data_IF_489530739467
#
_entry.id   IF_489530739467
#
_cell.length_a   1.000
_cell.length_b   1.000
_cell.length_c   1.000
_cell.angle_alpha   90.00
_cell.angle_beta   90.00
_cell.angle_gamma   90.00
#
_symmetry.space_group_name_H-M   'P 1'
#
loop_
_entity.id
_entity.type
_entity.pdbx_description
1 polymer ?
#
# COMPACT_ATOMS: atom_id res chain seq x y z
N UNK A 1 1.60 8.84 25.27
CA UNK A 1 1.08 7.83 24.37
C UNK A 1 1.32 6.73 24.38
N UNK A 2 2.38 6.69 25.72
CA UNK A 2 2.42 5.25 26.31
C UNK A 2 1.23 4.54 26.27
N UNK A 3 1.05 3.17 26.03
CA UNK A 3 0.16 2.27 25.83
C UNK A 3 -0.90 2.07 24.92
N UNK A 4 -0.60 2.86 23.73
CA UNK A 4 -1.52 3.43 22.83
C UNK A 4 -0.86 2.98 21.34
N UNK A 5 -1.70 1.90 20.59
CA UNK A 5 -1.42 1.78 19.35
C UNK A 5 -0.93 2.83 18.18
N UNK A 6 -0.55 2.20 17.23
CA UNK A 6 0.30 3.39 16.46
C UNK A 6 -0.75 4.10 15.49
N UNK A 7 -2.22 3.63 15.08
CA UNK A 7 -2.63 3.42 14.32
C UNK A 7 -3.94 4.81 15.66
N UNK A 8 -3.50 4.73 16.63
CA UNK A 8 -4.95 5.34 17.71
C UNK A 8 -3.38 6.89 18.06
N UNK A 9 -2.26 6.55 17.57
CA UNK A 9 -1.35 7.59 17.90
C UNK A 9 -1.48 8.70 16.76
N UNK A 10 -1.14 7.96 15.37
CA UNK A 10 -1.69 9.13 14.10
C UNK A 10 -3.23 9.76 14.44
N UNK A 11 -4.10 9.08 14.59
CA UNK A 11 -5.66 9.78 14.83
C UNK A 11 -5.29 10.95 15.58
N UNK A 12 -4.39 11.13 16.94
CA UNK A 12 -5.09 11.58 18.07
C UNK A 12 -3.93 12.60 18.19
N UNK A 13 -2.81 12.56 17.55
CA UNK A 13 -1.31 13.36 17.52
C UNK A 13 -1.27 14.50 16.63
N UNK A 14 -0.50 15.74 16.79
CA UNK A 14 -0.54 16.26 15.93
C UNK A 14 1.37 17.02 15.50
N UNK A 15 1.26 17.87 14.72
CA UNK A 15 3.25 18.05 14.83
C UNK A 15 3.99 16.81 15.02
N UNK A 16 4.98 17.23 15.32
CA UNK A 16 6.25 16.31 15.53
C UNK A 16 6.23 14.63 15.71
N UNK A 17 5.03 14.52 17.09
CA UNK A 17 4.95 13.33 16.90
C UNK A 17 3.62 12.32 15.67
N UNK A 18 2.90 13.41 15.90
CA UNK A 18 2.28 12.83 14.24
C UNK A 18 3.14 12.50 13.34
N UNK A 19 4.40 13.06 12.56
CA UNK A 19 4.75 12.85 11.52
C UNK A 19 5.72 11.64 11.62
N UNK A 20 6.32 11.50 13.36
CA UNK A 20 7.03 10.36 13.47
C UNK A 20 6.50 9.18 13.64
N UNK A 21 4.96 9.01 13.78
CA UNK A 21 4.29 7.86 13.94
C UNK A 21 3.70 7.63 12.69
N UNK A 22 3.05 8.64 11.50
CA UNK A 22 2.72 8.23 10.23
C UNK A 22 4.12 7.90 9.81
N UNK A 23 5.35 8.05 9.60
CA UNK A 23 6.27 8.00 8.98
C UNK A 23 6.85 6.28 9.40
N UNK A 24 6.66 5.96 10.67
CA UNK A 24 6.45 4.23 11.23
C UNK A 24 5.94 3.56 9.96
N UNK A 25 4.29 4.23 10.09
CA UNK A 25 3.43 3.17 9.66
C UNK A 25 3.60 2.90 7.95
N UNK A 26 4.12 4.62 7.91
CA UNK A 26 3.76 4.32 6.27
C UNK A 26 4.84 3.39 5.59
N UNK A 27 5.79 3.38 6.37
CA UNK A 27 7.32 2.45 6.11
C UNK A 27 7.08 0.83 6.07
N UNK A 28 6.67 0.37 7.39
CA UNK A 28 6.04 -0.19 7.80
C UNK A 28 5.36 -1.45 6.61
N UNK A 29 4.09 -0.43 6.33
CA UNK A 29 2.72 -0.59 5.88
C UNK A 29 3.64 -0.85 3.75
N UNK A 30 4.53 0.20 3.82
CA UNK A 30 5.28 -0.42 2.37
C UNK A 30 5.97 -1.24 2.45
N UNK A 31 7.05 -1.44 3.31
CA UNK A 31 7.49 -2.99 3.52
C UNK A 31 6.94 -4.13 3.42
N UNK A 32 5.73 -4.14 3.98
CA UNK A 32 4.98 -5.37 3.64
C UNK A 32 3.96 -5.79 2.19
N UNK A 33 4.32 -4.52 1.72
CA UNK A 33 3.94 -4.47 0.50
C UNK A 33 4.87 -4.73 -0.98
N UNK A 34 6.08 -5.82 -0.55
CA UNK A 34 7.08 -5.93 -0.89
C UNK A 34 7.21 -7.20 -1.00
N UNK A 35 7.81 -8.18 -1.56
CA UNK A 35 8.29 -9.09 -1.51
C UNK A 35 9.60 -10.09 -2.76
N UNK A 36 10.14 -10.47 -2.52
CA UNK A 36 11.15 -10.83 -3.61
C UNK A 36 10.64 -11.87 -4.56
N UNK A 37 11.13 -11.48 -5.61
CA UNK A 37 10.43 -12.32 -6.70
C UNK A 37 10.99 -13.49 -7.60
N UNK A 38 11.94 -13.99 -6.33
CA UNK A 38 12.42 -15.53 -6.64
C UNK A 38 11.35 -16.78 -6.51
N UNK A 39 10.59 -17.33 -7.36
CA UNK A 39 10.02 -18.09 -7.86
C UNK A 39 9.15 -17.66 -9.01
N UNK A 40 8.90 -16.77 -9.68
CA UNK A 40 8.61 -17.09 -10.73
C UNK A 40 9.64 -16.69 -12.00
N UNK A 41 9.76 -17.73 -13.14
CA UNK A 41 10.53 -17.85 -14.24
C UNK A 41 10.55 -16.90 -15.52
N UNK A 42 9.73 -16.41 -14.83
CA UNK A 42 9.15 -15.07 -16.08
C UNK A 42 9.06 -13.33 -15.02
N UNK A 43 10.25 -12.35 -15.61
CA UNK A 43 10.13 -10.95 -14.78
C UNK A 43 9.28 -10.34 -14.53
N UNK A 44 8.17 -10.90 -14.08
CA UNK A 44 6.81 -10.55 -14.13
C UNK A 44 6.14 -11.04 -12.32
N UNK A 45 4.73 -10.55 -12.08
CA UNK A 45 4.14 -10.71 -10.85
C UNK A 45 4.04 -11.93 -10.48
N UNK A 46 4.65 -12.52 -9.30
CA UNK A 46 4.20 -13.98 -8.77
C UNK A 46 3.41 -13.83 -7.88
N UNK A 47 2.09 -13.31 -8.48
CA UNK A 47 0.92 -13.36 -7.50
C UNK A 47 -0.19 -13.73 -8.16
N UNK A 48 -1.59 -14.24 -7.94
CA UNK A 48 -2.72 -14.25 -8.32
C UNK A 48 -2.90 -13.18 -7.45
N UNK A 49 -3.51 -12.16 -7.70
CA UNK A 49 -4.47 -10.80 -7.57
C UNK A 49 -5.45 -11.64 -6.73
N UNK A 50 -5.96 -11.82 -5.25
CA UNK A 50 -7.35 -12.04 -5.12
C UNK A 50 -8.70 -11.56 -5.43
N UNK A 51 -9.32 -12.80 -5.84
CA UNK A 51 -10.48 -12.22 -6.36
C UNK A 51 -11.57 -11.16 -6.32
N UNK A 52 -11.54 -11.16 -4.81
CA UNK A 52 -12.35 -9.91 -4.82
C UNK A 52 -11.69 -8.70 -4.79
N UNK A 53 -10.38 -8.41 -4.79
CA UNK A 53 -9.43 -7.32 -4.80
C UNK A 53 -9.68 -7.38 -6.22
N UNK A 54 -9.21 -8.10 -7.58
CA UNK A 54 -9.48 -8.24 -9.07
C UNK A 54 -10.94 -6.93 -8.90
N UNK A 55 -12.17 -7.91 -8.39
CA UNK A 55 -13.36 -7.34 -8.58
C UNK A 55 -13.74 -5.97 -8.59
N UNK A 56 -13.08 -5.47 -7.18
CA UNK A 56 -13.21 -4.32 -6.60
C UNK A 56 -12.35 -3.08 -7.32
N UNK A 57 -11.67 -3.51 -8.27
CA UNK A 57 -10.19 -2.59 -8.64
C UNK A 57 -10.74 -2.66 -10.15
N UNK A 58 -11.45 -3.83 -10.93
CA UNK A 58 -12.11 -3.49 -12.25
C UNK A 58 -13.14 -2.67 -12.19
N UNK A 59 -14.13 -2.96 -11.03
CA UNK A 59 -15.42 -2.32 -10.77
C UNK A 59 -15.30 -0.59 -10.92
N UNK A 60 -13.97 -0.23 -9.74
CA UNK A 60 -13.66 1.75 -9.45
C UNK A 60 -12.50 1.97 -11.19
N UNK A 61 -11.93 1.16 -11.58
CA UNK A 61 -11.04 1.89 -12.83
C UNK A 61 -10.99 1.12 -14.12
N UNK A 62 -12.24 0.40 -14.15
CA UNK A 62 -12.67 -0.26 -15.63
C UNK A 62 -11.87 -1.31 -15.78
N UNK A 63 -10.75 -1.49 -15.37
CA UNK A 63 -9.76 -2.69 -15.65
C UNK A 63 -8.84 -2.54 -14.48
N UNK A 64 -7.55 -3.50 -14.42
CA UNK A 64 -6.19 -3.48 -13.37
C UNK A 64 -5.06 -2.84 -14.08
N UNK A 65 -5.30 -2.61 -15.70
CA UNK A 65 -4.53 -1.92 -16.72
C UNK A 65 -4.30 -0.27 -16.44
N UNK A 66 -5.97 -0.32 -16.72
CA UNK A 66 -6.28 1.52 -15.87
C UNK A 66 -5.83 1.65 -14.27
N UNK A 67 -6.36 1.06 -13.93
CA UNK A 67 -5.93 0.96 -12.06
C UNK A 67 -4.04 1.22 -12.08
N UNK A 68 -3.44 0.27 -13.03
CA UNK A 68 -2.14 0.47 -12.73
C UNK A 68 -1.29 2.00 -13.26
N UNK A 69 -1.69 2.18 -14.73
CA UNK A 69 -1.83 3.54 -15.36
C UNK A 69 -2.17 4.81 -14.19
N UNK A 70 -3.14 4.78 -13.71
CA UNK A 70 -3.85 6.45 -12.81
C UNK A 70 -3.05 5.46 -11.45
N UNK A 71 -2.38 4.83 -10.83
CA UNK A 71 -1.75 4.83 -9.85
C UNK A 71 -0.34 4.90 -10.14
N UNK A 72 0.32 4.72 -11.11
CA UNK A 72 1.83 5.59 -11.27
C UNK A 72 2.00 6.86 -11.39
N UNK A 73 0.72 7.26 -12.29
CA UNK A 73 0.38 9.11 -12.31
C UNK A 73 0.68 9.36 -11.35
N UNK A 74 -0.07 8.94 -10.00
CA UNK A 74 -0.73 9.45 -8.89
C UNK A 74 1.33 9.09 -7.95
N UNK A 75 1.59 8.67 -8.13
CA UNK A 75 3.12 8.33 -7.83
C UNK A 75 4.16 9.01 -8.28
N UNK A 76 3.91 9.43 -9.80
CA UNK A 76 4.98 10.49 -10.36
C UNK A 76 4.62 12.03 -10.89
N UNK A 77 3.75 12.11 -10.26
CA UNK A 77 2.83 13.39 -11.11
C UNK A 77 3.27 14.71 -10.00
#
# INVERSE_FOLDING_TARGET
FAGKDLVSIIKTSNGGVFNNAAQVYNHDFYFDCIKPSTGCGCGGSCQSIDANLQAALEKEFGSLENFKAEFIKGATG
#
